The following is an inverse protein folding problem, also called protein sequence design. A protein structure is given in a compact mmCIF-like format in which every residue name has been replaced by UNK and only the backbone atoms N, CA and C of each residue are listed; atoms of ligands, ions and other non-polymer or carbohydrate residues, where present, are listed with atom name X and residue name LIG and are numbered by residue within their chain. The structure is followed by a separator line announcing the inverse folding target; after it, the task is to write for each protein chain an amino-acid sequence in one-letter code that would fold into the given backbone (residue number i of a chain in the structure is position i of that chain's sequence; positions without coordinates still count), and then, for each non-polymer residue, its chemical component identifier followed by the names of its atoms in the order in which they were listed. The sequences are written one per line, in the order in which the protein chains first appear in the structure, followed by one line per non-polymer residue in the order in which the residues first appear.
data_IF_405323430021
#
_entry.id   IF_405323430021
#
_cell.length_a   1.000
_cell.length_b   1.000
_cell.length_c   1.000
_cell.angle_alpha   90.00
_cell.angle_beta   90.00
_cell.angle_gamma   90.00
#
_symmetry.space_group_name_H-M   'P 1'
#
loop_
_entity.id
_entity.type
_entity.pdbx_description
1 polymer ?
#
# COMPACT_ATOMS: atom_id res chain seq x y z
N UNK A 1 16.17 -1.43 -7.38
CA UNK A 1 16.01 -1.16 -5.97
C UNK A 1 14.36 -0.93 -5.28
N UNK A 2 13.64 -1.12 -6.07
CA UNK A 2 12.21 -0.07 -6.48
C UNK A 2 11.31 -1.39 -6.16
N UNK A 3 11.68 -2.18 -5.16
CA UNK A 3 11.11 -3.78 -5.36
C UNK A 3 10.31 -3.74 -3.93
N UNK A 4 10.09 -2.49 -3.17
CA UNK A 4 10.03 -2.13 -1.72
C UNK A 4 8.24 -1.73 -1.79
N UNK A 5 8.31 -0.58 -2.56
CA UNK A 5 6.64 -0.52 -3.26
C UNK A 5 5.68 -1.04 -3.47
N UNK A 6 5.80 -1.48 -5.06
CA UNK A 6 4.81 -2.54 -5.58
C UNK A 6 4.26 -3.55 -4.59
N UNK A 7 5.55 -4.16 -3.35
CA UNK A 7 5.09 -4.57 -2.80
C UNK A 7 3.91 -4.25 -2.11
N UNK A 8 3.34 -3.40 -1.48
CA UNK A 8 2.57 -3.00 -0.65
C UNK A 8 1.04 -3.15 -1.14
N UNK A 9 0.70 -2.87 -2.29
CA UNK A 9 -0.52 -3.20 -2.89
C UNK A 9 -0.48 -4.26 -3.41
N UNK A 10 0.42 -5.17 -3.96
CA UNK A 10 0.52 -6.68 -4.36
C UNK A 10 0.16 -7.58 -2.52
N UNK A 11 0.56 -7.03 -1.90
CA UNK A 11 0.25 -8.02 -0.28
C UNK A 11 -0.67 -7.60 0.40
N UNK A 12 -1.45 -6.38 0.05
CA UNK A 12 -3.00 -6.04 0.21
C UNK A 12 -3.74 -6.55 -0.64
N UNK A 13 -3.52 -7.09 -2.16
CA UNK A 13 -4.35 -7.93 -2.69
C UNK A 13 -4.55 -9.41 -2.57
N UNK A 14 -2.71 -9.79 -2.37
CA UNK A 14 -2.75 -11.13 -1.90
C UNK A 14 -3.49 -11.62 -0.68
N UNK A 15 -3.59 -10.62 0.70
CA UNK A 15 -4.01 -10.82 1.55
C UNK A 15 -5.65 -10.72 1.95
N UNK A 16 -6.51 -10.87 0.76
CA UNK A 16 -7.68 -10.61 0.64
C UNK A 16 -8.36 -11.51 1.35
N UNK A 17 -9.28 -11.43 2.03
CA UNK A 17 -10.44 -13.00 3.33
C UNK A 17 -11.01 -12.74 1.60
N UNK A 18 -10.73 -14.17 1.40
CA UNK A 18 -12.18 -14.62 0.51
C UNK A 18 -13.03 -15.99 0.88
N UNK A 19 -14.13 -15.26 0.97
CA UNK A 19 -15.11 -16.46 1.32
C UNK A 19 -15.27 -17.97 0.34
N UNK A 20 -14.96 -18.99 0.86
CA UNK A 20 -14.92 -19.98 0.25
C UNK A 20 -16.39 -20.68 0.88
N UNK A 21 -17.33 -20.09 0.67
CA UNK A 21 -18.40 -21.14 0.90
C UNK A 21 -18.29 -22.02 2.27
N UNK A 22 -18.85 -21.44 3.19
CA UNK A 22 -19.55 -22.32 4.14
C UNK A 22 -20.60 -23.30 3.80
N UNK A 23 -20.74 -24.52 2.96
CA UNK A 23 -21.66 -25.35 3.11
C UNK A 23 -22.27 -25.98 4.15
N UNK A 24 -23.36 -24.76 4.77
CA UNK A 24 -23.82 -25.72 5.97
C UNK A 24 -24.67 -26.85 5.42
N UNK A 25 -24.06 -28.14 5.73
CA UNK A 25 -24.96 -29.87 4.95
C UNK A 25 -26.09 -29.75 5.88
N UNK A 26 -26.41 -28.42 6.97
CA UNK A 26 -28.08 -28.69 7.39
C UNK A 26 -29.12 -27.51 6.68
N UNK A 27 -29.12 -27.56 5.81
CA UNK A 27 -30.22 -26.90 4.96
C UNK A 27 -32.09 -26.96 5.68
N UNK A 28 -32.45 -28.16 6.59
CA UNK A 28 -33.11 -28.65 6.99
C UNK A 28 -33.36 -28.06 8.91
N UNK A 29 -32.46 -27.37 9.43
CA UNK A 29 -32.53 -27.74 10.81
C UNK A 29 -32.94 -26.19 10.75
N UNK A 30 -34.36 -26.39 11.12
CA UNK A 30 -34.78 -24.70 11.71
C UNK A 30 -34.81 -24.65 12.93
N UNK A 31 -34.20 -23.32 13.64
CA UNK A 31 -33.45 -23.20 15.14
C UNK A 31 -34.39 -22.94 16.07
N UNK A 32 -36.13 -23.02 15.61
CA UNK A 32 -37.53 -22.59 16.23
C UNK A 32 -38.18 -23.85 15.98
N UNK A 33 -39.20 -23.72 17.01
CA UNK A 33 -39.87 -24.58 17.32
C UNK A 33 -41.39 -24.70 16.22
N UNK A 34 -41.81 -25.87 15.48
CA UNK A 34 -42.98 -25.19 14.71
C UNK A 34 -44.36 -24.86 15.01
N UNK A 35 -44.63 -25.56 16.73
CA UNK A 35 -46.06 -25.43 17.26
C UNK A 35 -46.18 -23.74 17.71
N UNK A 36 -45.22 -22.93 17.91
CA UNK A 36 -45.79 -21.72 18.33
C UNK A 36 -45.06 -20.50 17.21
N UNK A 37 -45.00 -20.81 16.38
CA UNK A 37 -44.81 -20.00 14.93
C UNK A 37 -45.38 -19.34 14.34
N UNK A 38 -45.31 -18.35 13.75
CA UNK A 38 -46.08 -17.79 12.29
C UNK A 38 -45.51 -18.71 10.93
N UNK A 39 -46.23 -18.94 10.02
CA UNK A 39 -45.72 -19.57 8.87
C UNK A 39 -44.83 -18.49 7.97
N UNK A 40 -45.24 -17.32 8.39
CA UNK A 40 -44.39 -15.57 7.94
C UNK A 40 -42.74 -16.00 8.01
N UNK A 41 -42.49 -16.60 9.15
CA UNK A 41 -41.20 -16.85 9.74
C UNK A 41 -40.67 -17.35 9.44
N UNK A 42 -41.24 -18.71 8.71
CA UNK A 42 -40.91 -19.69 7.38
C UNK A 42 -39.82 -19.16 6.18
N UNK A 43 -40.86 -18.40 5.56
CA UNK A 43 -40.78 -17.62 4.63
C UNK A 43 -39.63 -16.52 4.86
N UNK A 44 -39.45 -15.93 5.82
CA UNK A 44 -39.01 -15.04 6.16
C UNK A 44 -37.11 -15.67 6.16
N UNK A 45 -37.25 -17.18 6.99
CA UNK A 45 -35.74 -17.54 6.97
C UNK A 45 -35.08 -18.21 5.92
N UNK A 46 -36.27 -18.28 4.81
CA UNK A 46 -36.09 -18.90 3.68
C UNK A 46 -35.35 -18.19 2.70
N UNK A 47 -35.89 -17.23 2.67
CA UNK A 47 -35.15 -15.89 1.98
C UNK A 47 -34.21 -15.24 2.51
N UNK A 48 -33.87 -15.27 3.70
CA UNK A 48 -32.52 -15.01 4.38
C UNK A 48 -31.62 -16.08 4.20
N UNK A 49 -31.95 -17.10 4.40
CA UNK A 49 -30.81 -18.12 3.94
C UNK A 49 -30.45 -17.75 2.01
N UNK A 50 -31.36 -17.44 1.29
CA UNK A 50 -30.92 -17.34 -0.14
C UNK A 50 -29.89 -15.85 -0.14
N UNK A 51 -30.60 -15.39 0.07
CA UNK A 51 -29.47 -14.23 0.74
C UNK A 51 -28.25 -14.07 0.64
N UNK A 52 -28.06 -14.67 2.11
CA UNK A 52 -26.92 -14.39 2.74
C UNK A 52 -25.74 -15.15 1.79
N UNK A 53 -25.27 -15.75 1.33
CA UNK A 53 -24.27 -15.78 0.06
C UNK A 53 -23.93 -14.52 -0.28
N UNK A 54 -25.05 -13.96 -0.91
CA UNK A 54 -24.72 -12.32 -1.43
C UNK A 54 -23.79 -11.09 -0.22
N UNK A 55 -25.10 -11.37 0.89
CA UNK A 55 -24.47 -10.39 1.75
C UNK A 55 -22.77 -10.63 2.67
N UNK A 56 -22.75 -12.36 2.43
CA UNK A 56 -21.31 -12.74 2.78
C UNK A 56 -19.85 -11.74 1.64
N UNK A 57 -20.47 -12.31 -0.18
CA UNK A 57 -19.36 -11.33 -0.63
C UNK A 57 -19.44 -9.94 -0.56
N UNK A 58 -20.69 -9.05 -0.35
CA UNK A 58 -20.52 -8.07 0.01
C UNK A 58 -19.57 -7.55 1.29
N UNK A 59 -19.89 -8.21 2.04
CA UNK A 59 -18.72 -8.35 2.62
C UNK A 59 -17.23 -8.17 2.75
N UNK A 60 -17.34 -9.23 1.82
CA UNK A 60 -15.67 -9.75 1.26
C UNK A 60 -14.97 -8.38 0.80
N UNK A 61 -16.34 -7.93 -0.45
CA UNK A 61 -15.72 -6.61 -1.06
C UNK A 61 -15.41 -5.48 -0.28
N UNK A 62 -16.35 -5.35 0.74
CA UNK A 62 -16.31 -4.10 1.54
C UNK A 62 -14.91 -3.61 2.55
N UNK A 63 -14.68 -4.89 2.82
CA UNK A 63 -12.93 -5.28 3.58
C UNK A 63 -12.11 -5.17 2.82
N UNK A 64 -11.88 -5.21 1.30
CA UNK A 64 -10.80 -5.43 0.44
C UNK A 64 -10.98 -3.97 0.26
N UNK A 65 -11.92 -2.92 -0.23
CA UNK A 65 -12.18 -1.63 0.10
C UNK A 65 -11.33 -0.72 0.96
N UNK A 66 -11.78 -1.37 2.29
CA UNK A 66 -11.11 -0.59 3.43
C UNK A 66 -9.55 -0.81 3.45
N UNK A 67 -9.52 -2.44 3.20
CA UNK A 67 -7.54 -2.33 3.12
C UNK A 67 -6.99 -2.04 2.38
N UNK A 68 -7.55 -1.73 0.92
CA UNK A 68 -6.92 -0.36 -0.03
C UNK A 68 -7.14 0.94 0.14
N UNK A 69 -7.91 1.34 0.72
CA UNK A 69 -8.05 2.23 1.07
C UNK A 69 -7.16 3.04 2.42
N UNK A 70 -6.84 1.92 3.45
CA UNK A 70 -5.69 2.15 4.52
C UNK A 70 -4.72 2.58 3.83
N UNK A 71 -4.10 1.00 2.95
CA UNK A 71 -2.96 1.09 2.22
C UNK A 71 -2.45 2.44 1.44
N UNK A 72 -3.95 3.00 0.79
CA UNK A 72 -3.72 3.85 -0.51
C UNK A 72 -3.30 5.52 0.52
N UNK A 73 -3.67 5.75 1.84
CA UNK A 73 -3.84 6.58 3.23
C UNK A 73 -2.25 6.29 3.24
N UNK A 74 -1.52 5.33 3.35
CA UNK A 74 0.05 4.87 3.75
C UNK A 74 0.70 5.78 2.83
N UNK A 75 0.45 5.23 1.43
CA UNK A 75 1.42 5.22 0.76
C UNK A 75 1.43 6.76 0.46
N UNK A 76 0.48 7.58 0.40
CA UNK A 76 0.40 8.58 0.03
C UNK A 76 0.78 9.53 1.10
N UNK A 77 0.96 9.28 2.61
CA UNK A 77 1.76 9.74 3.29
C UNK A 77 3.21 9.96 2.88
N UNK A 78 3.59 8.64 2.53
CA UNK A 78 4.94 8.77 2.33
C UNK A 78 5.21 9.31 1.26
N UNK A 79 4.84 9.04 -0.14
CA UNK A 79 4.92 10.09 -1.13
C UNK A 79 5.46 11.50 -0.95
N UNK A 80 4.26 12.28 0.12
CA UNK A 80 4.46 13.87 0.82
C UNK A 80 5.65 13.38 1.31
N UNK A 81 6.21 12.92 2.30
CA UNK A 81 7.24 12.72 2.85
C UNK A 81 8.32 13.13 2.22
N UNK A 82 8.82 11.91 1.10
CA UNK A 82 9.28 11.97 0.13
C UNK A 82 9.55 13.17 -0.80
N UNK A 83 8.73 13.79 -1.37
CA UNK A 83 8.27 14.80 -2.29
C UNK A 83 8.96 16.01 -1.70
N UNK A 84 8.19 16.47 -0.53
CA UNK A 84 8.07 17.80 0.52
C UNK A 84 9.85 17.75 1.22
N UNK A 85 10.31 16.57 1.88
CA UNK A 85 10.98 16.51 3.04
C UNK A 85 12.35 15.80 2.29
N UNK A 86 12.30 14.67 1.62
CA UNK A 86 13.80 13.88 1.37
C UNK A 86 14.65 14.62 -0.03
N UNK A 87 13.22 15.06 -0.85
CA UNK A 87 14.19 15.27 -2.15
C UNK A 87 14.57 16.69 -2.48
N UNK A 88 13.73 17.89 -1.75
CA UNK A 88 14.50 18.81 -1.29
C UNK A 88 15.87 19.05 -0.56
N UNK A 89 15.70 18.13 0.93
CA UNK A 89 17.51 17.73 1.50
C UNK A 89 18.37 17.06 0.29
N UNK A 90 18.34 16.55 -0.09
CA UNK A 90 18.87 15.74 -1.54
C UNK A 90 19.22 16.64 -2.63
N UNK A 91 18.49 17.47 -2.43
CA UNK A 91 19.10 18.59 -3.68
C UNK A 91 19.86 19.43 -3.31
N UNK A 92 19.82 19.72 -2.08
CA UNK A 92 20.73 20.37 -1.26
C UNK A 92 22.38 20.20 -0.95
N UNK A 93 22.26 18.63 -0.95
CA UNK A 93 23.34 17.39 -0.69
C UNK A 93 24.14 17.87 -1.84
N UNK A 94 23.42 17.15 -3.10
CA UNK A 94 23.48 17.46 -4.64
C UNK A 94 24.76 18.78 -5.17
N UNK A 95 24.07 19.75 -4.98
CA UNK A 95 24.55 21.28 -4.84
C UNK A 95 25.65 21.74 -3.88
N UNK A 96 25.79 20.62 -2.93
CA UNK A 96 26.80 20.58 -1.69
C UNK A 96 28.29 20.26 -2.19
N UNK A 97 27.84 18.91 -2.73
CA UNK A 97 28.93 17.80 -3.22
C UNK A 97 29.54 18.40 -4.82
N UNK A 98 28.82 18.88 -5.62
CA UNK A 98 28.95 19.80 -7.03
C UNK A 98 30.03 21.01 -6.15
N UNK A 99 29.19 21.69 -5.32
CA UNK A 99 30.44 23.13 -5.59
C UNK A 99 31.81 22.39 -4.86
N UNK A 100 31.59 21.58 -3.72
CA UNK A 100 33.21 20.68 -3.42
C UNK A 100 33.90 20.13 -4.31
N UNK A 101 33.37 19.30 -5.32
CA UNK A 101 33.84 19.02 -6.80
C UNK A 101 34.87 20.18 -7.08
N UNK A 102 33.65 20.77 -7.74
CA UNK A 102 33.96 21.82 -8.60
C UNK A 102 35.20 23.09 -8.02
N UNK A 103 35.90 23.11 -6.50
CA UNK A 103 36.14 23.92 -5.59
C UNK A 103 37.66 23.04 -5.97
N UNK A 104 37.88 21.38 -5.24
CA UNK A 104 39.09 21.01 -5.75
C UNK A 104 39.18 20.68 -7.32
N UNK A 105 38.35 20.95 -8.38
CA UNK A 105 39.05 20.83 -9.89
C UNK A 105 40.03 21.87 -10.03
N UNK A 106 39.49 23.12 -9.57
CA UNK A 106 39.88 24.82 -9.30
C UNK A 106 41.24 24.32 -8.73
N UNK A 107 41.22 23.74 -7.37
CA UNK A 107 42.52 23.90 -6.57
C UNK A 107 43.67 22.67 -7.27
N UNK A 108 43.03 21.70 -7.96
CA UNK A 108 43.92 21.28 -8.98
C UNK A 108 45.02 21.78 -10.31
N UNK A 109 43.75 22.95 -11.00
CA UNK A 109 44.20 23.32 -12.08
C UNK A 109 45.25 24.48 -11.25
N UNK A 110 45.16 25.15 -10.50
CA UNK A 110 46.04 26.19 -9.97
C UNK A 110 47.10 25.85 -9.52
N UNK A 111 46.98 24.31 -8.39
CA UNK A 111 48.36 23.69 -8.61
C UNK A 111 49.31 23.28 -9.82
N UNK A 112 48.96 22.66 -11.21
CA UNK A 112 49.40 22.61 -12.28
C UNK A 112 49.61 23.48 -13.05
N UNK A 113 49.28 24.57 -12.67
CA UNK A 113 49.64 25.69 -13.31
C UNK A 113 51.26 26.19 -12.35
N UNK A 114 51.10 26.24 -11.11
CA UNK A 114 52.52 26.82 -10.35
C UNK A 114 53.39 26.06 -10.63
N UNK A 115 52.96 24.30 -10.87
CA UNK A 115 54.43 23.48 -11.10
C UNK A 115 54.59 23.37 -12.03
N UNK A 116 53.83 24.00 -13.34
CA UNK A 116 54.26 24.15 -14.82
C UNK A 116 55.53 25.71 -14.52
N UNK A 117 54.95 26.43 -13.73
CA UNK A 117 55.41 28.09 -13.70
C UNK A 117 57.37 27.38 -13.26
N UNK A 118 57.19 26.75 -12.05
CA UNK A 118 58.36 25.87 -11.41
C UNK A 118 59.08 25.53 -12.58
N UNK A 119 58.42 24.62 -13.25
CA UNK A 119 59.51 23.69 -13.93
C UNK A 119 59.89 24.80 -15.25
N UNK A 120 58.68 25.74 -15.34
CA UNK A 120 59.36 26.34 -16.63
C UNK A 120 60.70 27.57 -16.58
N UNK A 121 60.91 27.84 -15.53
CA UNK A 121 62.58 28.72 -14.75
C UNK A 121 63.62 27.78 -14.61
#
# INVERSE_FOLDING_TARGET
RDDGESRGLGDVYKRQIKYTGATTDDETRVPYAFTFTSAELDNAVVNLTSYLPDLLELAEVEKTCNMLADEIEKTRRRVNALEYVMIPEMQENIKYITMKLSENERASTVRLMKAKEIMAK
#
